data_IF_787234483325
#
_entry.id   IF_787234483325
#
_cell.length_a   1.000
_cell.length_b   1.000
_cell.length_c   1.000
_cell.angle_alpha   90.00
_cell.angle_beta   90.00
_cell.angle_gamma   90.00
#
_symmetry.space_group_name_H-M   'P 1'
#
loop_
_entity.id
_entity.type
_entity.pdbx_description
1 polymer ?
#
# COMPACT_ATOMS: atom_id res chain seq x y z
N UNK A 1 21.63 24.69 -15.08
CA UNK A 1 20.89 24.00 -15.43
C UNK A 1 20.46 22.37 -15.84
N UNK A 2 19.16 22.37 -15.38
CA UNK A 2 19.02 20.89 -15.78
C UNK A 2 18.73 20.24 -17.04
N UNK A 3 20.09 19.58 -17.62
CA UNK A 3 19.93 19.45 -18.83
C UNK A 3 18.80 17.60 -18.52
N UNK A 4 17.75 17.61 -19.13
CA UNK A 4 16.63 16.91 -19.20
C UNK A 4 17.95 15.69 -20.24
N UNK A 5 17.91 14.44 -19.21
CA UNK A 5 18.00 13.07 -19.80
C UNK A 5 17.16 12.58 -20.46
N UNK A 6 16.85 12.62 -22.09
CA UNK A 6 15.82 12.51 -22.50
C UNK A 6 15.73 11.10 -22.84
N UNK A 7 16.78 10.28 -22.46
CA UNK A 7 17.23 8.59 -22.50
C UNK A 7 16.60 7.85 -20.95
N UNK A 8 16.07 8.69 -19.98
CA UNK A 8 15.68 8.22 -18.43
C UNK A 8 14.22 8.68 -18.73
N UNK A 9 13.35 7.38 -18.28
CA UNK A 9 11.70 7.38 -17.97
C UNK A 9 11.50 7.83 -16.83
N UNK A 10 10.59 8.01 -16.03
CA UNK A 10 10.11 8.40 -15.00
C UNK A 10 9.84 7.36 -14.54
N UNK A 11 9.82 6.84 -13.06
CA UNK A 11 9.11 5.76 -12.28
C UNK A 11 7.61 6.12 -12.66
N UNK A 12 7.14 4.63 -12.92
CA UNK A 12 5.47 4.39 -13.19
C UNK A 12 4.88 3.49 -11.88
N UNK A 13 4.38 4.29 -11.15
CA UNK A 13 3.81 3.03 -9.83
C UNK A 13 2.57 3.08 -10.80
N UNK A 14 2.12 1.36 -10.63
CA UNK A 14 0.84 0.70 -10.97
C UNK A 14 0.02 1.13 -9.51
N UNK A 15 -0.75 1.61 -9.21
CA UNK A 15 -2.15 1.39 -8.03
C UNK A 15 -3.01 0.94 -8.59
N UNK A 16 -3.54 -0.54 -8.60
CA UNK A 16 -4.69 -0.80 -8.97
C UNK A 16 -6.23 -0.30 -8.37
N UNK A 17 -7.12 -0.06 -8.75
CA UNK A 17 -8.27 -0.13 -8.26
C UNK A 17 -8.80 -0.63 -7.47
N UNK A 18 -8.74 0.01 -6.14
CA UNK A 18 -8.93 -0.30 -4.74
C UNK A 18 -10.53 -0.36 -4.55
N UNK A 19 -11.32 -1.45 -4.22
CA UNK A 19 -12.49 -1.45 -3.76
C UNK A 19 -12.45 -1.12 -2.40
N UNK A 20 -13.24 -0.14 -1.99
CA UNK A 20 -13.69 0.33 -0.82
C UNK A 20 -14.11 -0.66 0.23
N UNK A 21 -13.83 -1.42 1.06
CA UNK A 21 -14.29 -2.45 1.46
C UNK A 21 -14.64 -2.22 3.34
N UNK A 22 -14.34 -3.13 4.31
CA UNK A 22 -14.65 -2.88 5.61
C UNK A 22 -13.13 -1.83 6.07
N UNK A 23 -13.81 -1.01 6.91
CA UNK A 23 -12.36 -0.25 7.42
C UNK A 23 -12.02 -0.55 8.74
N UNK A 24 -11.42 -0.67 9.55
CA UNK A 24 -11.05 -0.03 10.71
C UNK A 24 -11.37 1.13 11.37
N UNK A 25 -12.07 1.54 12.54
CA UNK A 25 -12.34 2.95 12.68
C UNK A 25 -11.06 3.79 13.42
N UNK A 26 -10.71 4.92 12.93
CA UNK A 26 -9.91 5.59 13.21
C UNK A 26 -9.04 5.65 14.59
N UNK A 27 -9.30 4.86 15.86
CA UNK A 27 -8.36 4.40 17.05
C UNK A 27 -8.01 3.12 16.75
N UNK A 28 -8.65 2.42 16.24
CA UNK A 28 -8.29 0.91 15.45
C UNK A 28 -7.42 0.93 14.70
N UNK A 29 -7.59 1.90 13.85
CA UNK A 29 -6.53 1.63 12.48
C UNK A 29 -5.35 2.38 13.06
N UNK A 30 -5.20 3.25 13.54
CA UNK A 30 -4.10 3.87 13.94
C UNK A 30 -3.39 2.69 15.06
N UNK A 31 -3.93 2.11 16.51
CA UNK A 31 -2.73 1.22 16.79
C UNK A 31 -2.84 0.21 15.95
N UNK A 32 -3.14 -0.40 14.79
CA UNK A 32 -2.70 -1.06 13.61
C UNK A 32 -1.81 -0.91 12.63
N UNK A 33 -1.71 0.11 12.59
CA UNK A 33 -0.96 1.14 11.61
C UNK A 33 -1.43 0.54 10.27
N UNK A 34 -2.93 0.54 9.60
CA UNK A 34 -3.62 0.16 8.70
C UNK A 34 -4.93 0.36 9.09
N UNK A 35 -5.84 1.49 8.15
CA UNK A 35 -6.99 1.00 8.16
C UNK A 35 -7.91 -0.11 7.66
N UNK A 36 -6.95 -0.91 6.75
CA UNK A 36 -7.02 -2.06 5.60
C UNK A 36 -7.38 -3.43 6.51
N UNK A 37 -8.31 -4.02 6.78
CA UNK A 37 -8.02 -5.04 7.59
C UNK A 37 -7.62 -6.27 7.02
N UNK A 38 -6.88 -6.53 5.20
CA UNK A 38 -6.69 -7.55 5.09
C UNK A 38 -5.15 -7.32 4.95
N UNK A 39 -4.58 -6.23 5.14
CA UNK A 39 -3.51 -5.32 5.46
C UNK A 39 -3.03 -5.95 6.86
N UNK A 40 -3.56 -6.02 7.96
CA UNK A 40 -2.84 -6.17 9.12
C UNK A 40 -2.49 -7.70 9.26
N UNK A 41 -1.03 -8.13 9.62
CA UNK A 41 -0.37 -9.07 9.69
C UNK A 41 -1.10 -10.11 8.76
N UNK A 42 -1.33 -10.04 7.17
CA UNK A 42 -1.26 -10.84 5.92
C UNK A 42 -0.81 -11.91 5.69
N UNK A 43 0.49 -12.21 6.40
CA UNK A 43 1.66 -13.57 6.59
C UNK A 43 0.81 -14.49 7.38
N UNK A 44 0.27 -15.46 6.94
CA UNK A 44 0.09 -16.70 6.90
C UNK A 44 1.36 -17.34 7.88
N UNK A 45 1.47 -17.77 8.90
CA UNK A 45 2.74 -18.73 9.32
C UNK A 45 2.64 -20.65 8.58
N UNK A 46 3.40 -20.25 7.63
CA UNK A 46 3.62 -21.84 7.03
C UNK A 46 4.21 -22.30 8.08
N UNK A 47 2.41 -24.21 8.06
CA UNK A 47 3.21 -24.89 8.61
C UNK A 47 4.05 -26.14 8.10
N UNK A 48 5.44 -25.90 8.59
CA UNK A 48 6.24 -26.55 7.79
C UNK A 48 5.58 -28.18 8.59
#
# INVERSE_FOLDING_TARGET
MFIPNDQMRLARAYVPFQVYSEHFNPMEGLLKGTIFPELYFPYRKYHR
#
